data_IF_770343895644
#
_entry.id   IF_770343895644
#
_cell.length_a   1.000
_cell.length_b   1.000
_cell.length_c   1.000
_cell.angle_alpha   90.00
_cell.angle_beta   90.00
_cell.angle_gamma   90.00
#
_symmetry.space_group_name_H-M   'P 1'
#
loop_
_entity.id
_entity.type
_entity.pdbx_description
1 polymer ?
#
# COMPACT_ATOMS: atom_id res chain seq x y z
N UNK A 1 -10.33 8.75 -7.07
CA UNK A 1 -10.64 7.49 -8.04
C UNK A 1 -11.79 8.01 -8.80
N UNK A 2 -12.37 8.12 -10.14
CA UNK A 2 -13.61 8.04 -10.56
C UNK A 2 -14.20 6.68 -10.82
N UNK A 3 -15.13 6.51 -10.18
CA UNK A 3 -16.03 4.99 -10.56
C UNK A 3 -15.99 4.31 -11.58
N UNK A 4 -15.69 4.81 -13.10
CA UNK A 4 -16.23 4.63 -14.47
C UNK A 4 -14.24 3.83 -14.71
N UNK A 5 -13.59 4.14 -14.18
CA UNK A 5 -11.81 3.81 -14.04
C UNK A 5 -11.99 2.49 -13.41
N UNK A 6 -12.84 2.01 -12.29
CA UNK A 6 -12.76 1.18 -11.78
C UNK A 6 -13.82 -0.03 -12.38
N UNK A 7 -14.32 0.42 -12.69
CA UNK A 7 -15.75 -0.46 -13.46
C UNK A 7 -14.85 -1.04 -14.91
N UNK A 8 -14.07 0.03 -15.40
CA UNK A 8 -13.45 -0.39 -16.90
C UNK A 8 -12.13 -1.50 -16.50
N UNK A 9 -11.65 -0.78 -15.55
CA UNK A 9 -10.49 -2.10 -14.84
C UNK A 9 -10.46 -3.23 -14.65
N UNK A 10 -12.22 -3.48 -13.66
CA UNK A 10 -12.84 -4.71 -13.43
C UNK A 10 -13.46 -5.18 -15.01
N UNK A 11 -13.93 -4.35 -15.66
CA UNK A 11 -13.41 -5.45 -17.15
C UNK A 11 -12.88 -5.82 -18.01
N UNK A 12 -11.81 -4.78 -18.08
CA UNK A 12 -10.21 -5.06 -18.46
C UNK A 12 -9.47 -6.01 -18.41
N UNK A 13 -9.06 -6.21 -16.82
CA UNK A 13 -8.17 -6.62 -16.30
C UNK A 13 -8.26 -8.27 -16.13
N UNK A 14 -6.91 -9.16 -17.24
CA UNK A 14 -6.98 -10.26 -17.25
C UNK A 14 -6.45 -11.14 -15.99
N UNK A 15 -5.05 -9.91 -15.41
CA UNK A 15 -4.33 -11.07 -14.66
C UNK A 15 -4.96 -11.25 -13.46
N UNK A 16 -4.67 -12.52 -12.94
CA UNK A 16 -5.06 -12.72 -11.57
C UNK A 16 -4.52 -11.42 -10.01
N UNK A 17 -3.31 -10.84 -10.76
CA UNK A 17 -2.80 -10.41 -9.70
C UNK A 17 -3.36 -8.91 -10.00
N UNK A 18 -3.44 -8.36 -11.42
CA UNK A 18 -4.60 -7.19 -11.35
C UNK A 18 -6.11 -7.03 -10.55
N UNK A 19 -6.50 -8.29 -11.08
CA UNK A 19 -8.05 -8.51 -9.84
C UNK A 19 -8.09 -8.63 -8.42
N UNK A 20 -6.75 -9.23 -7.97
CA UNK A 20 -6.84 -9.53 -6.60
C UNK A 20 -6.25 -8.07 -5.62
N UNK A 21 -5.39 -7.58 -6.31
CA UNK A 21 -4.61 -6.09 -5.59
C UNK A 21 -5.56 -4.80 -6.40
N UNK A 22 -6.53 -4.69 -7.26
CA UNK A 22 -7.82 -4.19 -7.95
C UNK A 22 -6.87 -2.61 -8.72
N UNK A 23 -5.82 -2.02 -8.40
CA UNK A 23 -5.54 -0.90 -9.06
C UNK A 23 -3.99 -1.14 -9.58
N UNK A 24 -3.39 -2.27 -9.86
CA UNK A 24 -2.60 -3.00 -10.48
C UNK A 24 -2.99 -2.24 -12.12
N UNK A 25 -4.06 -2.35 -12.45
CA UNK A 25 -4.63 -2.32 -13.71
C UNK A 25 -4.39 -0.67 -14.44
N UNK A 26 -4.87 -0.15 -13.31
CA UNK A 26 -5.05 1.23 -13.86
C UNK A 26 -3.68 1.96 -13.38
N UNK A 27 -3.21 1.72 -12.45
CA UNK A 27 -1.84 2.56 -12.49
C UNK A 27 -0.52 2.17 -13.93
N UNK A 28 -0.54 0.73 -14.22
CA UNK A 28 0.41 0.45 -15.08
C UNK A 28 -0.40 1.36 -16.37
N UNK A 29 -1.35 1.14 -16.87
CA UNK A 29 -2.03 1.77 -17.71
C UNK A 29 -2.32 3.09 -17.69
N UNK A 30 -1.54 4.17 -17.21
CA UNK A 30 -1.56 5.38 -16.30
C UNK A 30 -0.95 6.40 -17.01
N UNK A 31 -1.48 7.29 -17.15
CA UNK A 31 -0.22 8.35 -18.60
C UNK A 31 0.66 9.13 -17.36
N UNK A 32 1.02 8.96 -16.10
CA UNK A 32 2.19 8.86 -15.75
C UNK A 32 3.32 8.07 -15.47
N UNK A 33 2.63 7.30 -16.51
CA UNK A 33 3.37 6.01 -16.65
C UNK A 33 4.01 5.34 -18.21
N UNK A 34 3.37 6.01 -18.94
CA UNK A 34 3.58 6.25 -20.24
C UNK A 34 1.68 5.53 -20.78
N UNK A 35 1.56 5.05 -19.99
CA UNK A 35 0.25 4.55 -20.64
C UNK A 35 -0.96 6.10 -20.95
N UNK A 36 -2.05 4.99 -21.97
CA UNK A 36 -2.95 6.04 -22.41
C UNK A 36 -4.64 5.51 -21.87
N UNK A 37 -4.64 4.95 -21.22
CA UNK A 37 -5.96 4.47 -20.79
C UNK A 37 -6.68 5.14 -20.20
N UNK A 38 -5.75 5.52 -18.95
CA UNK A 38 -6.23 6.53 -17.43
C UNK A 38 -5.42 7.69 -17.51
N UNK A 39 -6.59 8.69 -17.07
CA UNK A 39 -5.00 9.96 -16.76
C UNK A 39 -5.12 9.54 -15.59
N UNK A 40 -3.50 9.58 -15.32
CA UNK A 40 -2.51 9.56 -13.71
C UNK A 40 -2.60 10.76 -13.18
N UNK A 41 -2.41 10.77 -11.96
CA UNK A 41 -1.65 12.08 -11.46
C UNK A 41 -0.85 11.14 -10.13
N UNK A 42 0.08 11.67 -9.80
CA UNK A 42 0.65 11.71 -8.14
C UNK A 42 0.47 11.99 -7.47
N UNK A 43 0.23 11.69 -5.97
CA UNK A 43 -0.22 13.02 -5.24
C UNK A 43 1.32 12.51 -4.27
N UNK A 44 1.63 13.76 -4.37
CA UNK A 44 3.15 13.78 -3.50
C UNK A 44 2.82 14.26 -2.01
N UNK A 45 3.71 13.76 -0.98
CA UNK A 45 3.52 14.09 0.68
C UNK A 45 3.93 15.51 0.68
N UNK A 46 2.78 15.84 0.89
CA UNK A 46 3.07 17.53 1.63
C UNK A 46 4.07 18.02 3.03
N UNK A 47 4.23 16.93 3.76
CA UNK A 47 4.79 17.23 4.81
C UNK A 47 6.35 16.77 4.74
N UNK A 48 7.10 17.14 3.46
CA UNK A 48 8.26 16.49 3.11
C UNK A 48 9.24 15.27 3.22
N UNK A 49 10.41 14.95 3.57
CA UNK A 49 10.95 13.40 3.26
C UNK A 49 10.62 12.41 3.73
N UNK A 50 9.30 12.37 4.61
CA UNK A 50 8.79 10.74 4.72
C UNK A 50 9.14 9.97 4.21
N UNK A 51 10.19 9.38 4.46
CA UNK A 51 10.13 7.94 3.79
C UNK A 51 9.17 6.98 4.23
N UNK A 52 8.22 7.01 3.60
CA UNK A 52 7.22 5.74 3.82
C UNK A 52 7.50 4.41 3.29
N UNK A 53 8.94 3.87 2.98
CA UNK A 53 9.29 2.71 2.36
C UNK A 53 10.06 2.32 4.16
N UNK A 54 10.10 3.19 5.41
CA UNK A 54 10.75 2.96 6.01
C UNK A 54 10.10 2.58 7.05
N UNK A 55 8.53 2.48 7.05
CA UNK A 55 7.62 2.50 8.23
C UNK A 55 6.41 1.74 7.43
N UNK A 56 5.65 0.68 8.20
CA UNK A 56 4.94 -0.46 7.30
C UNK A 56 3.81 -0.46 8.64
N UNK A 57 3.10 0.12 8.41
CA UNK A 57 1.43 0.46 9.10
C UNK A 57 0.44 -0.35 8.37
N UNK A 58 0.77 -1.84 7.81
CA UNK A 58 -0.23 -2.60 7.10
C UNK A 58 -0.96 -3.52 8.21
N UNK A 59 -1.30 -4.30 8.01
CA UNK A 59 -1.74 -5.55 8.65
C UNK A 59 -1.76 -6.45 7.63
N UNK A 60 -0.87 -7.34 7.38
CA UNK A 60 -0.85 -8.54 6.65
C UNK A 60 -0.06 -9.65 7.24
N UNK A 61 0.66 -9.76 8.42
CA UNK A 61 1.07 -10.78 8.86
C UNK A 61 0.83 -10.70 10.60
N UNK A 62 0.93 -11.63 11.52
CA UNK A 62 0.92 -11.17 12.73
C UNK A 62 1.83 -10.19 13.61
N UNK A 63 3.15 -9.98 13.13
CA UNK A 63 4.05 -9.07 13.71
C UNK A 63 3.26 -7.47 13.19
N UNK A 64 2.64 -7.39 12.28
CA UNK A 64 1.72 -5.83 12.20
C UNK A 64 1.03 -5.58 12.88
N UNK A 65 0.04 -6.90 13.30
CA UNK A 65 -0.91 -6.32 14.31
C UNK A 65 -0.25 -5.87 15.54
N UNK A 66 0.85 -6.29 16.15
CA UNK A 66 1.87 -6.28 17.48
C UNK A 66 1.76 -4.78 17.17
N UNK A 67 2.73 -4.44 15.96
CA UNK A 67 2.69 -3.48 15.58
C UNK A 67 1.16 -2.40 16.00
N UNK A 68 0.81 -2.44 15.03
CA UNK A 68 -0.48 -1.44 15.15
C UNK A 68 -1.16 -1.71 16.87
N UNK A 69 -1.77 -2.97 17.19
CA UNK A 69 -1.89 -3.26 18.97
C UNK A 69 -0.55 -2.11 19.91
N UNK A 70 0.50 -1.93 19.82
CA UNK A 70 1.34 -1.12 20.51
C UNK A 70 0.96 -0.06 20.29
N UNK A 71 0.97 0.87 19.32
CA UNK A 71 0.55 2.04 18.24
C UNK A 71 -0.93 2.43 19.25
N UNK A 72 -2.08 1.71 19.38
CA UNK A 72 -3.33 2.04 19.55
C UNK A 72 -3.42 2.17 21.17
N UNK A 73 -2.27 0.94 22.10
CA UNK A 73 -2.55 1.26 23.78
C UNK A 73 -1.59 2.26 23.72
N UNK A 74 -0.65 2.79 23.37
CA UNK A 74 -0.13 3.96 23.54
C UNK A 74 -0.55 5.19 22.96
N UNK A 75 -1.11 5.73 22.39
CA UNK A 75 -1.51 6.84 21.64
C UNK A 75 -3.21 6.81 21.17
N UNK A 76 -3.62 5.50 21.44
CA UNK A 76 -5.32 5.86 21.13
C UNK A 76 -5.25 5.75 19.52
N UNK A 77 -7.42 5.22 19.42
CA UNK A 77 -7.02 5.41 17.92
C UNK A 77 -7.29 6.77 17.07
N UNK A 78 -7.16 7.47 17.26
CA UNK A 78 -8.18 9.05 16.83
C UNK A 78 -6.81 9.86 16.98
N UNK A 79 -5.57 9.51 16.88
CA UNK A 79 -4.08 9.93 15.73
C UNK A 79 -4.26 10.46 14.85
N UNK A 80 -3.20 11.07 13.89
CA UNK A 80 -3.11 11.38 12.58
C UNK A 80 -2.04 10.11 12.54
N UNK A 81 -2.60 9.64 11.06
CA UNK A 81 -0.47 8.86 10.60
C UNK A 81 0.25 9.42 10.93
N UNK A 82 0.38 10.84 10.88
CA UNK A 82 1.96 11.19 11.44
C UNK A 82 2.31 11.04 12.98
N UNK A 83 1.05 10.92 13.71
CA UNK A 83 1.62 10.77 15.48
C UNK A 83 2.21 9.43 15.62
N UNK A 84 1.42 8.39 14.58
CA UNK A 84 1.99 7.12 14.85
C UNK A 84 3.16 7.33 14.38
N UNK A 85 3.11 7.80 12.90
CA UNK A 85 4.98 7.76 12.51
C UNK A 85 5.81 8.16 13.23
N UNK A 86 5.51 9.44 13.68
CA UNK A 86 6.43 10.14 15.43
C UNK A 86 6.90 9.22 16.22
N UNK A 87 5.80 8.71 16.79
CA UNK A 87 5.54 7.74 17.58
C UNK A 87 6.67 6.50 17.66
N UNK A 88 6.92 6.04 16.35
CA UNK A 88 7.72 4.86 15.91
C UNK A 88 9.05 5.16 15.25
N UNK A 89 9.23 6.23 15.21
CA UNK A 89 10.46 6.83 15.10
C UNK A 89 11.34 6.90 16.45
N UNK A 90 10.23 7.52 17.68
CA UNK A 90 10.80 6.92 18.96
C UNK A 90 11.01 6.31 19.50
N UNK A 91 10.59 5.06 19.00
CA UNK A 91 10.01 3.78 19.28
C UNK A 91 10.83 2.39 18.44
N UNK A 92 11.90 2.44 18.55
CA UNK A 92 12.39 1.78 17.14
C UNK A 92 12.58 -0.02 17.83
N UNK A 93 12.16 0.30 19.02
CA UNK A 93 12.13 -1.50 19.31
C UNK A 93 10.27 -1.83 18.97
N UNK A 94 9.59 -1.28 18.75
CA UNK A 94 8.28 -1.31 18.62
C UNK A 94 8.26 -1.36 16.79
N UNK A 95 8.79 -0.42 15.80
CA UNK A 95 9.25 -0.55 14.58
C UNK A 95 10.05 -1.66 13.99
N UNK A 96 10.99 -2.25 14.92
CA UNK A 96 11.48 -3.54 14.33
C UNK A 96 10.38 -5.07 14.85
N UNK A 97 9.26 -4.96 15.32
CA UNK A 97 8.80 -6.07 15.24
C UNK A 97 8.48 -6.67 13.86
N UNK A 98 8.32 -5.26 13.32
CA UNK A 98 7.71 -6.07 11.56
C UNK A 98 8.69 -5.85 10.66
N UNK A 99 9.83 -5.25 10.87
CA UNK A 99 11.10 -4.80 9.87
C UNK A 99 11.66 -5.67 9.02
N UNK A 100 11.39 -7.17 9.03
CA UNK A 100 11.57 -8.17 8.59
C UNK A 100 10.93 -8.34 7.28
N UNK A 101 9.66 -7.64 7.12
CA UNK A 101 8.79 -7.57 6.08
C UNK A 101 9.50 -6.72 5.18
N UNK A 102 9.09 -7.24 3.92
CA UNK A 102 9.13 -5.70 2.80
C UNK A 102 8.04 -5.53 2.32
N UNK A 103 7.90 -4.19 2.14
CA UNK A 103 6.32 -3.52 1.33
C UNK A 103 6.20 -4.19 0.18
N UNK A 104 4.90 -4.82 -0.46
CA UNK A 104 4.78 -5.15 -1.40
C UNK A 104 5.19 -6.64 -1.83
N UNK A 105 5.55 -7.18 -0.93
CA UNK A 105 5.73 -8.70 -0.93
C UNK A 105 4.69 -9.67 -1.49
N UNK A 106 3.71 -9.71 -0.65
CA UNK A 106 1.99 -9.35 -1.66
C UNK A 106 1.68 -9.79 -2.67
N UNK A 107 2.07 -8.58 -3.14
CA UNK A 107 1.78 -7.82 -4.50
C UNK A 107 3.13 -8.89 -5.58
N UNK A 108 4.50 -8.75 -4.90
CA UNK A 108 5.32 -9.29 -5.70
C UNK A 108 5.52 -11.00 -5.92
N UNK A 109 5.12 -11.82 -4.71
CA UNK A 109 4.24 -13.26 -4.62
C UNK A 109 3.04 -13.60 -5.88
N UNK A 110 2.34 -12.12 -5.68
CA UNK A 110 1.00 -12.36 -7.04
C UNK A 110 1.52 -12.39 -8.44
N UNK A 111 2.42 -11.84 -8.69
CA UNK A 111 3.49 -11.06 -10.09
C UNK A 111 3.60 -12.43 -10.33
N UNK A 112 4.18 -13.00 -9.21
CA UNK A 112 5.01 -14.59 -9.52
C UNK A 112 4.50 -15.50 -10.25
N UNK A 113 3.33 -15.84 -9.89
CA UNK A 113 2.00 -16.89 -9.75
C UNK A 113 1.16 -16.22 -10.39
N UNK A 114 1.10 -15.27 -11.38
CA UNK A 114 0.07 -14.64 -12.46
C UNK A 114 -0.37 -15.69 -13.50
N UNK A 115 -1.71 -15.30 -13.08
CA UNK A 115 -2.32 -16.18 -14.13
C UNK A 115 -3.32 -15.28 -15.35
N UNK A 116 -3.87 -15.91 -16.20
CA UNK A 116 -4.53 -15.32 -17.07
C UNK A 116 -6.39 -16.10 -16.89
N UNK A 117 -6.99 -15.37 -16.40
CA UNK A 117 -8.06 -15.22 -15.92
C UNK A 117 -9.58 -15.26 -15.96
N UNK A 118 -9.71 -14.55 -17.68
CA UNK A 118 -10.52 -14.44 -18.22
C UNK A 118 -9.92 -14.36 -20.16
#
# INVERSE_FOLDING_TARGET
MKFSALERAFKEANLSSEREHVTPYIWKNGTNRGGIIFKTGRLVNPFGDFNANDNRITIDEPEDFEVIKALIQNLGIDKTWKEYIDYLYKHPEIKSLNSRFRNNEGYEKSIKNDKIIK
#
